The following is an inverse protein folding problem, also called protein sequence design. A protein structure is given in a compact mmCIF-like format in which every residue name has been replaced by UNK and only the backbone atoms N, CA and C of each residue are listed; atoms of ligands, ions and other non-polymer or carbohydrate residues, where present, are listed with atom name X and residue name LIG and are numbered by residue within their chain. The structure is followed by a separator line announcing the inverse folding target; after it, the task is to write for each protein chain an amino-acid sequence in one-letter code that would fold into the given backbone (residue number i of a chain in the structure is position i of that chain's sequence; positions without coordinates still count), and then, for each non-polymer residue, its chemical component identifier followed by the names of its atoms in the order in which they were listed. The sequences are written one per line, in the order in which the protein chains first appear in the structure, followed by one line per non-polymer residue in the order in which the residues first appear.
data_IF_135511453206
#
_entry.id   IF_135511453206
#
_cell.length_a   1.000
_cell.length_b   1.000
_cell.length_c   1.000
_cell.angle_alpha   90.00
_cell.angle_beta   90.00
_cell.angle_gamma   90.00
#
_symmetry.space_group_name_H-M   'P 1'
#
loop_
_entity.id
_entity.type
_entity.pdbx_description
1 polymer ?
#
# COMPACT_ATOMS: atom_id res chain seq x y z
N UNK A 1 -15.27 -21.12 -18.09
CA UNK A 1 -14.78 -20.33 -17.10
C UNK A 1 -13.62 -19.34 -17.12
N UNK A 2 -14.62 -18.16 -17.28
CA UNK A 2 -14.06 -17.03 -17.50
C UNK A 2 -14.00 -16.42 -15.90
N UNK A 3 -12.55 -16.34 -14.80
CA UNK A 3 -12.58 -15.96 -13.82
C UNK A 3 -12.58 -14.25 -13.69
N UNK A 4 -13.94 -14.30 -12.93
CA UNK A 4 -14.15 -12.50 -13.11
C UNK A 4 -12.94 -11.67 -12.87
N UNK A 5 -12.62 -10.58 -13.40
CA UNK A 5 -11.66 -9.53 -13.49
C UNK A 5 -11.52 -9.15 -12.38
N UNK A 6 -10.20 -9.68 -12.13
CA UNK A 6 -9.73 -9.74 -10.50
C UNK A 6 -9.12 -8.00 -10.68
N UNK A 7 -10.25 -7.27 -10.25
CA UNK A 7 -10.02 -6.01 -10.54
C UNK A 7 -8.78 -5.14 -9.57
N UNK A 8 -8.25 -4.79 -10.31
CA UNK A 8 -6.62 -3.91 -10.12
C UNK A 8 -7.41 -3.56 -9.29
N UNK A 9 -6.91 -3.17 -7.98
CA UNK A 9 -7.18 -2.36 -7.08
C UNK A 9 -5.97 -1.56 -7.20
N UNK A 10 -6.72 -0.09 -8.07
CA UNK A 10 -5.83 0.87 -8.26
C UNK A 10 -4.63 1.21 -7.03
N UNK A 11 -3.08 1.06 -7.39
CA UNK A 11 -1.92 1.54 -6.60
C UNK A 11 -2.30 2.61 -5.35
N UNK A 12 -3.35 3.74 -5.96
CA UNK A 12 -3.89 5.16 -5.44
C UNK A 12 -4.62 4.07 -4.44
N UNK A 13 -5.92 3.50 -4.37
CA UNK A 13 -6.47 2.66 -3.76
C UNK A 13 -6.40 2.02 -2.62
N UNK A 14 -5.07 1.39 -2.87
CA UNK A 14 -4.27 0.87 -1.52
C UNK A 14 -3.45 1.74 -1.05
N UNK A 15 -2.61 3.14 -1.21
CA UNK A 15 -2.82 4.29 -0.68
C UNK A 15 -3.53 4.69 0.09
N UNK A 16 -4.50 4.88 -0.33
CA UNK A 16 -5.53 5.54 0.52
C UNK A 16 -5.76 4.48 1.53
N UNK A 17 -6.18 3.37 1.08
CA UNK A 17 -6.19 2.18 2.76
C UNK A 17 -5.28 1.88 3.60
N UNK A 18 -4.20 2.39 3.38
CA UNK A 18 -2.66 2.25 4.33
C UNK A 18 -2.45 4.02 5.03
N UNK A 19 -3.32 4.32 4.75
CA UNK A 19 -2.73 6.35 5.39
C UNK A 19 -3.31 5.75 6.95
N UNK A 20 -2.31 6.42 8.16
CA UNK A 20 -2.71 6.19 9.39
C UNK A 20 -2.65 4.87 9.99
N UNK A 21 -1.99 3.63 9.14
CA UNK A 21 -1.97 2.77 9.80
C UNK A 21 -0.30 2.24 9.63
N UNK A 22 0.13 1.22 10.61
CA UNK A 22 1.37 0.59 10.98
C UNK A 22 1.78 -0.34 9.48
N UNK A 23 2.65 0.27 9.01
CA UNK A 23 2.66 -1.08 7.25
C UNK A 23 4.11 -0.58 7.61
N UNK A 24 4.66 -2.24 6.73
CA UNK A 24 5.94 -2.13 6.16
C UNK A 24 6.40 -1.98 5.14
N UNK A 25 7.51 -1.38 4.68
CA UNK A 25 8.36 -1.13 3.45
C UNK A 25 9.07 -1.66 3.09
N UNK A 26 9.65 -2.62 1.91
CA UNK A 26 9.98 -3.63 1.69
C UNK A 26 10.79 -2.88 0.69
N UNK A 27 12.22 -2.25 0.60
CA UNK A 27 12.92 -2.38 -0.44
C UNK A 27 13.66 -3.11 -0.80
N UNK A 28 14.28 -2.85 -2.43
CA UNK A 28 14.74 -4.34 -3.37
C UNK A 28 16.24 -3.97 -2.36
N UNK A 29 16.71 -3.30 -2.02
CA UNK A 29 17.62 -3.45 -1.07
C UNK A 29 17.80 -4.48 0.44
N UNK A 30 16.93 -5.21 0.16
CA UNK A 30 16.66 -5.93 1.04
C UNK A 30 16.13 -5.41 2.58
N UNK A 31 16.11 -3.92 3.01
CA UNK A 31 15.76 -3.12 4.04
C UNK A 31 13.82 -3.53 4.35
N UNK A 32 13.93 -3.55 5.27
CA UNK A 32 12.28 -3.34 5.82
C UNK A 32 12.34 -1.77 6.88
N UNK A 33 11.44 -1.06 6.30
CA UNK A 33 11.14 0.01 7.37
C UNK A 33 9.98 -0.38 7.33
N UNK A 34 9.48 -0.12 9.15
CA UNK A 34 8.26 -0.04 10.03
C UNK A 34 8.03 1.12 10.15
N UNK A 35 6.93 2.28 10.20
CA UNK A 35 6.17 3.16 10.78
C UNK A 35 5.07 3.36 9.69
N UNK A 36 4.34 4.35 10.59
CA UNK A 36 2.81 5.13 10.17
C UNK A 36 2.66 5.52 9.09
N UNK A 37 1.89 5.31 7.89
CA UNK A 37 2.03 5.76 6.36
C UNK A 37 1.23 7.04 6.78
N UNK A 38 1.89 8.07 6.96
CA UNK A 38 1.65 9.69 7.04
C UNK A 38 1.92 10.12 5.90
N UNK A 39 0.64 10.50 5.34
CA UNK A 39 0.42 11.18 4.25
C UNK A 39 -0.11 12.68 4.75
N UNK A 40 0.81 13.65 4.79
CA UNK A 40 0.16 15.13 5.63
C UNK A 40 -0.52 15.51 4.40
N UNK A 41 -1.93 16.13 4.42
CA UNK A 41 -2.50 16.99 3.85
C UNK A 41 -2.74 18.17 5.18
N UNK A 42 -2.68 19.39 4.89
CA UNK A 42 -3.07 20.78 5.01
C UNK A 42 -2.35 21.33 4.18
#
# INVERSE_FOLDING_TARGET
MQQPPQQERSPTEFLSNVIGRPVVVKLNSGVDYRGIFEWFIT
#
